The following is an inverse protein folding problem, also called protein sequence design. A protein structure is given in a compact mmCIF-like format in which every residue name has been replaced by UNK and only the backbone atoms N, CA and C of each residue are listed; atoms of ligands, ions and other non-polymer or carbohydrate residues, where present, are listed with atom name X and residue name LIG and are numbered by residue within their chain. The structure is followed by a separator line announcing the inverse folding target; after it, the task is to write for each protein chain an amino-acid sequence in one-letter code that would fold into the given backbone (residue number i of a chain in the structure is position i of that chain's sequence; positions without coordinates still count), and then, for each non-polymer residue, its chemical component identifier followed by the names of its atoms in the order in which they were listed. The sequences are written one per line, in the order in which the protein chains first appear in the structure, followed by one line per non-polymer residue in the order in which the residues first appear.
data_IF_910246933193
#
_entry.id   IF_910246933193
#
_cell.length_a   1.000
_cell.length_b   1.000
_cell.length_c   1.000
_cell.angle_alpha   90.00
_cell.angle_beta   90.00
_cell.angle_gamma   90.00
#
_symmetry.space_group_name_H-M   'P 1'
#
loop_
_entity.id
_entity.type
_entity.pdbx_description
1 polymer ?
#
# COMPACT_ATOMS: atom_id res chain seq x y z
N UNK A 1 -2.64 -30.91 2.46
CA UNK A 1 -2.59 -29.51 1.56
C UNK A 1 -3.52 -28.67 1.97
N UNK A 2 -3.78 -28.00 2.45
CA UNK A 2 -5.11 -26.92 2.50
C UNK A 2 -5.52 -26.33 1.49
N UNK A 3 -6.50 -25.83 0.90
CA UNK A 3 -6.56 -24.99 -0.43
C UNK A 3 -6.99 -24.06 -0.50
N UNK A 4 -6.37 -22.98 -0.81
CA UNK A 4 -6.81 -21.31 -0.14
C UNK A 4 -7.03 -20.95 -1.95
N UNK A 5 -8.22 -20.12 -2.30
CA UNK A 5 -8.74 -19.49 -3.10
C UNK A 5 -8.56 -17.54 -2.87
N UNK A 6 -7.55 -17.10 -3.30
CA UNK A 6 -7.73 -15.36 -3.30
C UNK A 6 -8.33 -14.89 -4.10
N UNK A 7 -9.55 -13.63 -3.82
CA UNK A 7 -10.44 -13.30 -5.08
C UNK A 7 -9.94 -11.82 -4.60
N UNK A 8 -9.44 -11.50 -5.73
CA UNK A 8 -9.38 -10.02 -5.57
C UNK A 8 -10.40 -9.27 -7.19
N UNK A 9 -10.09 -7.71 -6.62
CA UNK A 9 -11.19 -7.31 -8.04
C UNK A 9 -9.93 -6.07 -8.51
N UNK A 10 -8.74 -6.23 -8.54
CA UNK A 10 -7.89 -5.07 -8.90
C UNK A 10 -7.37 -5.97 -10.87
N UNK A 11 -7.50 -4.92 -11.59
CA UNK A 11 -6.92 -5.61 -12.64
C UNK A 11 -5.33 -4.84 -12.63
N UNK A 12 -4.89 -3.91 -12.38
CA UNK A 12 -3.78 -3.53 -12.05
C UNK A 12 -3.31 -3.45 -11.12
N UNK A 13 -1.62 -3.13 -10.77
CA UNK A 13 -1.38 -3.98 -9.73
C UNK A 13 -0.95 -2.25 -8.81
N UNK A 14 -2.22 -2.65 -8.28
CA UNK A 14 -1.99 -1.40 -6.66
C UNK A 14 -1.67 -1.82 -5.80
N UNK A 15 -1.79 -1.43 -4.66
CA UNK A 15 -1.51 -1.79 -3.15
C UNK A 15 -1.90 -3.03 -2.83
N UNK A 16 -3.35 -3.54 -3.12
CA UNK A 16 -4.03 -4.65 -2.75
C UNK A 16 -3.27 -5.88 -3.89
N UNK A 17 -2.92 -5.04 -4.94
CA UNK A 17 -2.20 -6.41 -5.79
C UNK A 17 -1.23 -6.37 -5.45
N UNK A 18 -0.27 -6.07 -5.15
CA UNK A 18 1.32 -5.69 -4.37
C UNK A 18 1.21 -6.13 -2.71
N UNK A 19 0.35 -5.90 -2.23
CA UNK A 19 0.07 -7.07 -0.96
C UNK A 19 -0.52 -8.44 -1.16
N UNK A 20 -1.17 -9.09 -2.10
CA UNK A 20 -1.17 -10.55 -2.43
C UNK A 20 0.02 -11.04 -3.05
N UNK A 21 1.11 -10.18 -4.02
CA UNK A 21 2.16 -10.72 -4.64
C UNK A 21 3.13 -11.15 -3.33
N UNK A 22 3.60 -10.07 -2.17
CA UNK A 22 4.10 -10.15 -1.40
C UNK A 22 3.47 -11.39 -0.31
N UNK A 23 2.22 -11.64 -0.28
CA UNK A 23 2.10 -12.60 0.49
C UNK A 23 2.27 -13.75 -0.20
N UNK A 24 2.28 -14.14 -1.11
CA UNK A 24 2.35 -15.33 -2.11
C UNK A 24 3.91 -15.34 -2.43
N UNK A 25 4.58 -14.48 -2.48
CA UNK A 25 6.32 -14.94 -2.23
C UNK A 25 6.79 -15.21 -1.04
N UNK A 26 6.52 -15.05 0.24
CA UNK A 26 6.80 -15.78 1.37
C UNK A 26 5.57 -16.87 1.94
N UNK A 27 4.78 -17.74 0.88
CA UNK A 27 4.02 -18.67 1.61
C UNK A 27 4.67 -19.62 1.78
N UNK A 28 3.51 -20.73 2.70
CA UNK A 28 4.36 -22.06 2.98
C UNK A 28 3.40 -23.04 1.96
N UNK A 29 4.09 -23.64 0.63
CA UNK A 29 3.74 -24.30 -0.30
C UNK A 29 3.59 -25.57 0.00
N UNK A 30 4.27 -26.04 1.54
CA UNK A 30 4.27 -27.57 1.58
C UNK A 30 2.76 -27.75 2.43
N UNK A 31 2.20 -26.39 3.10
CA UNK A 31 0.59 -26.77 4.11
C UNK A 31 -0.26 -26.30 2.99
N UNK A 32 0.05 -25.50 2.35
CA UNK A 32 -1.28 -24.59 1.83
C UNK A 32 -0.97 -24.71 0.05
N UNK A 33 -1.66 -25.22 -0.80
CA UNK A 33 -2.05 -24.91 -2.41
C UNK A 33 -2.84 -23.43 -2.62
N UNK A 34 -2.23 -22.53 -2.96
CA UNK A 34 -3.37 -21.33 -3.45
C UNK A 34 -3.17 -21.12 -4.95
N UNK A 35 -4.84 -20.69 -5.22
CA UNK A 35 -5.10 -20.38 -6.64
C UNK A 35 -5.89 -18.88 -6.22
N UNK A 36 -5.71 -18.03 -7.58
CA UNK A 36 -6.38 -16.78 -7.75
C UNK A 36 -6.86 -16.52 -8.72
N UNK A 37 -8.20 -16.07 -8.25
CA UNK A 37 -9.12 -15.75 -8.87
C UNK A 37 -8.95 -13.82 -9.33
N UNK A 38 -9.12 -12.83 -10.51
CA UNK A 38 -8.72 -11.84 -10.55
C UNK A 38 -9.55 -11.24 -12.16
N UNK A 39 -9.77 -10.01 -12.32
CA UNK A 39 -10.06 -9.72 -13.35
C UNK A 39 -9.49 -10.00 -14.89
N UNK A 40 -9.45 -10.15 -15.34
CA UNK A 40 -9.20 -10.87 -17.14
C UNK A 40 -7.96 -10.01 -17.51
N UNK A 41 -7.01 -10.27 -17.90
CA UNK A 41 -5.90 -9.52 -18.85
C UNK A 41 -5.52 -8.38 -18.53
N UNK A 42 -5.35 -8.04 -16.99
CA UNK A 42 -4.32 -7.19 -16.34
C UNK A 42 -3.01 -7.39 -16.16
N UNK A 43 -2.20 -6.81 -15.69
CA UNK A 43 -0.78 -6.45 -15.40
C UNK A 43 -0.84 -7.83 -14.19
N UNK A 44 -1.62 -7.71 -13.02
CA UNK A 44 -1.74 -8.49 -12.05
C UNK A 44 -1.84 -10.24 -12.40
N UNK A 45 -2.30 -10.61 -13.65
CA UNK A 45 -2.96 -11.45 -13.94
C UNK A 45 -1.74 -12.42 -14.60
N UNK A 46 -0.76 -11.19 -15.03
CA UNK A 46 0.67 -11.81 -15.83
C UNK A 46 2.01 -12.05 -14.46
N UNK A 47 1.80 -11.23 -14.07
CA UNK A 47 2.68 -11.21 -12.72
C UNK A 47 2.10 -12.67 -11.51
N UNK A 48 0.97 -13.00 -11.60
CA UNK A 48 0.67 -14.09 -10.73
C UNK A 48 1.09 -15.49 -11.61
N UNK A 49 0.89 -15.21 -12.82
CA UNK A 49 0.67 -16.28 -13.66
C UNK A 49 2.47 -16.70 -13.47
N UNK A 50 3.44 -15.91 -13.65
CA UNK A 50 5.26 -15.81 -13.65
C UNK A 50 5.47 -16.10 -12.15
N UNK A 51 5.17 -15.95 -10.93
CA UNK A 51 4.98 -16.37 -9.87
C UNK A 51 4.86 -18.10 -9.70
N UNK A 52 4.22 -19.11 -11.34
CA UNK A 52 3.42 -20.38 -10.98
C UNK A 52 2.58 -20.29 -10.12
N UNK A 53 1.51 -19.72 -10.08
CA UNK A 53 0.23 -19.90 -9.69
C UNK A 53 -0.88 -20.03 -10.21
N UNK A 54 -1.70 -20.83 -10.04
CA UNK A 54 -2.84 -20.87 -10.75
C UNK A 54 -3.59 -19.67 -11.05
N UNK A 55 -4.11 -19.08 -11.89
CA UNK A 55 -5.14 -17.86 -11.90
C UNK A 55 -6.09 -18.29 -12.75
N UNK A 56 -6.91 -17.86 -12.33
CA UNK A 56 -8.89 -18.16 -12.52
C UNK A 56 -9.36 -16.70 -13.52
N UNK A 57 -9.51 -16.10 -14.58
CA UNK A 57 -9.66 -14.67 -14.89
C UNK A 57 -11.36 -14.73 -14.59
N UNK A 58 -11.52 -13.43 -13.99
CA UNK A 58 -12.98 -13.45 -14.02
C UNK A 58 -13.47 -12.28 -14.83
N UNK A 59 -14.55 -13.08 -15.98
CA UNK A 59 -15.09 -11.54 -16.64
C UNK A 59 -15.83 -10.59 -16.48
N UNK A 60 -15.61 -9.57 -17.09
CA UNK A 60 -15.89 -8.38 -16.75
C UNK A 60 -15.44 -7.57 -15.65
N UNK A 61 -14.26 -7.14 -15.91
CA UNK A 61 -13.68 -6.14 -15.07
C UNK A 61 -14.34 -6.34 -13.06
N UNK A 62 -13.35 -4.75 -12.77
CA UNK A 62 -13.05 -4.20 -11.25
C UNK A 62 -14.28 -4.27 -10.80
N UNK A 63 -15.22 -4.95 -10.21
CA UNK A 63 -16.81 -4.89 -9.85
C UNK A 63 -16.59 -5.67 -8.32
N UNK A 64 -16.92 -4.65 -7.19
CA UNK A 64 -16.49 -5.82 -5.94
C UNK A 64 -18.16 -6.75 -6.08
N UNK A 65 -19.17 -6.07 -6.15
CA UNK A 65 -20.34 -7.17 -6.61
C UNK A 65 -20.67 -7.51 -7.74
N UNK A 66 -20.63 -8.80 -8.84
CA UNK A 66 -21.44 -9.54 -9.98
C UNK A 66 -21.86 -10.77 -9.63
N UNK A 67 -23.41 -11.31 -9.72
CA UNK A 67 -24.26 -12.12 -9.72
C UNK A 67 -22.93 -13.35 -10.64
N UNK A 68 -22.47 -12.93 -11.23
CA UNK A 68 -22.15 -13.57 -12.74
C UNK A 68 -20.59 -14.12 -11.83
N UNK A 69 -19.78 -12.94 -11.22
CA UNK A 69 -18.87 -13.59 -10.58
C UNK A 69 -18.75 -14.86 -9.04
N UNK A 70 -20.01 -14.65 -9.02
CA UNK A 70 -20.16 -16.00 -7.67
C UNK A 70 -20.38 -17.01 -8.21
N UNK A 71 -21.16 -17.19 -9.18
CA UNK A 71 -21.22 -17.95 -9.77
C UNK A 71 -19.95 -18.73 -10.14
N UNK A 72 -19.03 -17.92 -11.05
CA UNK A 72 -17.69 -18.54 -11.72
C UNK A 72 -16.83 -18.93 -10.21
N UNK A 73 -16.99 -18.33 -9.15
CA UNK A 73 -16.14 -18.54 -8.38
C UNK A 73 -16.76 -19.80 -7.50
N UNK A 74 -17.67 -20.28 -7.72
CA UNK A 74 -18.64 -21.20 -7.09
C UNK A 74 -17.92 -22.09 -7.94
N UNK A 75 -18.36 -22.30 -9.40
CA UNK A 75 -17.53 -23.63 -9.95
C UNK A 75 -16.12 -23.55 -9.90
N UNK A 76 -15.18 -22.33 -9.43
CA UNK A 76 -13.75 -22.34 -9.12
C UNK A 76 -13.51 -23.14 -8.22
N UNK A 77 -14.58 -23.00 -6.72
CA UNK A 77 -14.24 -23.80 -5.49
C UNK A 77 -14.41 -24.79 -5.95
N UNK A 78 -16.02 -26.19 -6.42
CA UNK A 78 -15.81 -26.99 -6.69
C UNK A 78 -14.90 -27.55 -7.43
N UNK A 79 -14.07 -27.14 -8.18
CA UNK A 79 -13.47 -28.07 -9.18
C UNK A 79 -12.02 -27.84 -8.09
N UNK A 80 -11.62 -26.92 -7.93
CA UNK A 80 -10.17 -26.70 -6.97
C UNK A 80 -10.70 -27.85 -5.72
N UNK A 81 -11.46 -28.11 -5.54
CA UNK A 81 -11.83 -28.38 -3.55
C UNK A 81 -11.35 -27.48 -2.49
N UNK A 82 -12.05 -26.05 -2.74
CA UNK A 82 -11.37 -25.29 -1.74
C UNK A 82 -11.81 -25.12 0.01
N UNK A 83 -10.69 -25.09 0.29
CA UNK A 83 -11.14 -25.43 1.71
C UNK A 83 -12.04 -23.96 2.33
N UNK A 84 -10.98 -22.52 1.73
CA UNK A 84 -10.79 -20.80 2.28
C UNK A 84 -10.30 -20.09 1.30
N UNK A 85 -11.00 -19.45 1.37
CA UNK A 85 -11.42 -18.08 0.36
C UNK A 85 -11.19 -16.73 1.23
N UNK A 86 -9.90 -16.18 0.27
CA UNK A 86 -9.53 -14.96 1.10
C UNK A 86 -9.65 -14.24 0.07
N UNK A 87 -10.82 -12.86 0.26
CA UNK A 87 -10.96 -11.80 -0.61
C UNK A 87 -10.20 -10.15 -0.35
N UNK A 88 -9.83 -9.87 -1.25
CA UNK A 88 -9.21 -8.19 -1.10
C UNK A 88 -10.71 -7.61 -1.51
N UNK A 89 -11.33 -6.71 -1.11
CA UNK A 89 -12.58 -6.29 -1.79
C UNK A 89 -13.57 -6.70 -2.23
N UNK A 90 -13.64 -8.11 -2.44
CA UNK A 90 -14.38 -8.84 -2.84
C UNK A 90 -16.00 -9.17 -2.49
N UNK A 91 -17.08 -8.60 -2.95
CA UNK A 91 -18.32 -9.04 -2.13
C UNK A 91 -19.05 -10.63 -2.87
N UNK A 92 -18.29 -10.71 -4.15
CA UNK A 92 -18.27 -11.60 -4.28
C UNK A 92 -18.18 -13.22 -3.73
N UNK A 93 -16.70 -12.45 -3.92
CA UNK A 93 -16.13 -13.80 -3.30
C UNK A 93 -16.51 -14.14 -1.78
N UNK A 94 -16.55 -13.35 -1.33
CA UNK A 94 -17.54 -13.61 -0.18
C UNK A 94 -18.94 -14.50 0.04
N UNK A 95 -19.64 -13.75 -0.50
CA UNK A 95 -21.52 -14.16 -0.93
C UNK A 95 -20.92 -16.24 -1.46
N UNK A 96 -19.62 -16.45 -2.16
CA UNK A 96 -19.75 -17.45 -2.61
C UNK A 96 -19.41 -18.30 -1.55
N UNK A 97 -17.97 -17.94 -1.16
CA UNK A 97 -17.21 -18.77 -0.35
C UNK A 97 -18.30 -19.02 1.39
N UNK A 98 -19.55 -18.12 1.45
CA UNK A 98 -20.20 -19.08 2.44
C UNK A 98 -21.53 -19.35 1.91
N UNK A 99 -22.02 -19.65 0.66
CA UNK A 99 -22.46 -20.83 -0.22
C UNK A 99 -22.06 -22.01 -0.29
N UNK A 100 -20.90 -21.78 -0.52
CA UNK A 100 -19.74 -23.06 -0.58
C UNK A 100 -19.58 -24.34 0.59
N UNK A 101 -20.00 -23.14 1.83
CA UNK A 101 -19.55 -23.77 3.43
C UNK A 101 -17.81 -23.42 3.80
N UNK A 102 -17.11 -22.95 2.79
CA UNK A 102 -16.25 -22.49 2.55
C UNK A 102 -15.86 -21.63 4.35
N UNK A 103 -14.44 -21.52 4.65
CA UNK A 103 -14.13 -20.34 5.62
C UNK A 103 -13.64 -18.97 4.66
N UNK A 104 -14.47 -18.08 5.41
CA UNK A 104 -13.79 -16.62 4.50
C UNK A 104 -13.03 -15.89 5.29
N UNK A 105 -11.78 -15.64 4.78
CA UNK A 105 -11.16 -14.64 5.50
C UNK A 105 -11.22 -12.74 4.19
N UNK A 106 -11.51 -12.25 4.74
CA UNK A 106 -11.38 -10.40 3.81
C UNK A 106 -10.33 -9.87 4.48
N UNK A 107 -9.55 -9.42 3.94
CA UNK A 107 -8.18 -8.02 4.17
C UNK A 107 -8.70 -6.82 3.25
N UNK A 108 -8.75 -5.72 4.69
CA UNK A 108 -9.13 -4.41 4.37
C UNK A 108 -7.75 -3.97 4.08
N UNK A 109 -7.39 -3.07 2.88
CA UNK A 109 -6.10 -2.24 2.51
C UNK A 109 -5.94 -1.10 3.15
N UNK A 110 -7.65 -0.23 3.18
CA UNK A 110 -7.88 1.23 3.64
C UNK A 110 -8.69 1.42 4.64
N UNK A 111 -8.64 2.95 4.84
CA UNK A 111 -9.45 3.42 6.14
C UNK A 111 -10.92 3.70 4.87
N UNK A 112 -11.98 3.27 6.04
CA UNK A 112 -13.40 3.60 5.53
C UNK A 112 -13.58 5.54 5.45
N UNK A 113 -14.00 6.38 4.36
CA UNK A 113 -14.44 7.48 4.25
C UNK A 113 -15.81 7.46 6.03
N UNK A 114 -14.97 8.10 6.66
CA UNK A 114 -16.00 8.96 7.88
C UNK A 114 -17.40 9.52 7.82
N UNK A 115 -17.21 10.33 6.94
CA UNK A 115 -18.54 10.85 6.74
C UNK A 115 -19.73 10.33 6.47
N UNK A 116 -20.29 10.54 7.58
CA UNK A 116 -22.00 10.42 7.27
C UNK A 116 -22.85 8.90 7.40
N UNK A 117 -22.38 8.12 7.43
CA UNK A 117 -22.31 6.44 7.77
C UNK A 117 -23.34 6.16 9.29
N UNK A 118 -24.61 7.19 8.52
CA UNK A 118 -26.13 6.49 9.73
C UNK A 118 -26.31 5.31 10.10
N UNK A 119 -26.86 5.84 11.44
CA UNK A 119 -27.21 4.04 12.32
C UNK A 119 -27.70 3.16 11.44
N UNK A 120 -28.17 3.13 10.45
CA UNK A 120 -28.80 2.03 9.67
C UNK A 120 -28.10 1.00 8.72
N UNK A 121 -27.40 2.23 7.97
CA UNK A 121 -25.75 2.03 7.70
C UNK A 121 -24.82 0.88 8.38
N UNK A 122 -24.18 1.44 9.63
CA UNK A 122 -23.35 0.65 10.58
C UNK A 122 -24.29 -0.85 10.82
N UNK A 123 -25.44 -0.68 11.27
CA UNK A 123 -26.31 -1.90 11.66
C UNK A 123 -26.24 -2.83 10.03
N UNK A 124 -26.76 -2.55 8.99
CA UNK A 124 -26.32 -3.24 7.74
C UNK A 124 -25.02 -3.76 7.70
N UNK A 125 -24.12 -3.32 8.15
CA UNK A 125 -22.58 -3.33 7.90
C UNK A 125 -22.34 -4.24 8.92
N UNK A 126 -22.64 -4.24 9.95
CA UNK A 126 -22.53 -5.25 10.94
C UNK A 126 -23.33 -6.83 10.34
N UNK A 127 -24.30 -6.66 10.33
CA UNK A 127 -24.95 -7.73 9.92
C UNK A 127 -24.36 -8.47 8.68
N UNK A 128 -23.79 -7.64 7.78
CA UNK A 128 -23.20 -8.53 6.07
C UNK A 128 -21.82 -8.56 6.74
N UNK A 129 -21.11 -8.57 7.60
CA UNK A 129 -19.70 -8.96 7.92
C UNK A 129 -20.01 -10.19 8.96
N UNK A 130 -20.87 -10.04 9.42
CA UNK A 130 -20.93 -11.43 10.75
C UNK A 130 -21.82 -12.25 9.70
N UNK A 131 -22.39 -12.82 8.91
CA UNK A 131 -22.96 -13.52 8.03
C UNK A 131 -21.98 -13.95 6.72
N UNK A 132 -21.43 -12.95 6.42
CA UNK A 132 -20.52 -12.61 5.25
C UNK A 132 -19.03 -13.12 5.15
N UNK A 133 -18.64 -13.30 6.51
CA UNK A 133 -17.30 -13.17 7.16
C UNK A 133 -16.63 -14.10 8.16
N UNK A 134 -15.27 -15.17 8.17
CA UNK A 134 -15.73 -15.72 9.46
C UNK A 134 -14.13 -15.05 10.19
N UNK A 135 -13.18 -13.90 9.51
CA UNK A 135 -12.26 -13.12 9.59
C UNK A 135 -12.08 -12.17 9.04
N UNK A 136 -11.86 -10.93 9.47
CA UNK A 136 -11.61 -9.73 8.81
C UNK A 136 -9.76 -9.36 9.04
N UNK A 137 -9.37 -9.15 8.17
CA UNK A 137 -7.65 -8.93 8.63
C UNK A 137 -8.01 -7.29 8.22
N UNK A 138 -7.09 -6.48 9.32
CA UNK A 138 -6.88 -5.68 8.87
C UNK A 138 -5.60 -4.74 8.77
N UNK A 139 -4.99 -4.04 7.77
CA UNK A 139 -3.58 -4.05 7.70
C UNK A 139 -2.78 -3.41 8.72
N UNK A 140 -3.57 -2.39 9.53
CA UNK A 140 -3.25 -1.89 10.51
C UNK A 140 -4.13 -1.33 11.83
N UNK A 141 -3.58 -0.97 13.08
CA UNK A 141 -4.43 -0.72 13.75
C UNK A 141 -5.62 0.63 13.57
N UNK A 142 -5.04 1.47 12.79
CA UNK A 142 -5.97 2.65 11.78
C UNK A 142 -6.78 2.17 11.40
N UNK A 143 -7.00 1.04 10.32
CA UNK A 143 -7.76 0.15 9.68
C UNK A 143 -8.95 -0.43 10.86
N UNK A 144 -8.11 -1.15 11.67
CA UNK A 144 -9.25 -2.21 12.48
C UNK A 144 -10.26 -0.42 13.20
N UNK A 145 -9.52 0.33 13.69
CA UNK A 145 -10.23 1.13 14.44
C UNK A 145 -11.66 1.62 12.93
N UNK A 146 -11.37 2.18 11.92
CA UNK A 146 -12.10 2.25 10.99
C UNK A 146 -13.14 1.26 10.98
N UNK A 147 -12.97 0.14 10.88
CA UNK A 147 -13.73 -1.14 10.57
C UNK A 147 -14.83 -1.05 11.78
N UNK A 148 -14.18 -0.84 12.71
CA UNK A 148 -15.27 -0.78 14.36
C UNK A 148 -15.98 -0.08 13.71
N UNK A 149 -15.54 1.27 13.65
CA UNK A 149 -16.41 2.37 13.47
C UNK A 149 -17.55 2.61 12.39
N UNK A 150 -17.55 2.02 11.18
CA UNK A 150 -18.20 1.36 10.28
C UNK A 150 -19.27 -0.16 10.89
N UNK A 151 -19.38 -0.35 11.94
CA UNK A 151 -20.37 -1.29 12.65
C UNK A 151 -19.73 -3.00 12.67
N UNK A 152 -18.25 -3.19 12.02
CA UNK A 152 -17.51 -4.69 12.21
C UNK A 152 -17.79 -4.69 13.75
N UNK A 153 -18.03 -5.70 13.98
CA UNK A 153 -17.41 -6.85 15.40
C UNK A 153 -16.22 -6.24 15.81
N UNK A 154 -15.53 -5.88 17.11
CA UNK A 154 -14.07 -6.14 16.78
C UNK A 154 -13.46 -7.69 17.11
N UNK A 155 -14.49 -8.81 17.54
CA UNK A 155 -13.87 -9.73 17.52
C UNK A 155 -13.52 -10.31 16.49
N UNK A 156 -13.79 -10.31 15.07
CA UNK A 156 -14.12 -10.66 13.55
C UNK A 156 -12.44 -9.95 13.25
N UNK A 157 -11.99 -8.85 13.69
CA UNK A 157 -10.85 -8.28 12.92
C UNK A 157 -9.66 -8.78 13.70
N UNK A 158 -9.01 -8.97 12.97
CA UNK A 158 -7.74 -9.09 13.64
C UNK A 158 -6.48 -8.01 12.85
N UNK A 159 -5.75 -7.64 13.46
CA UNK A 159 -4.71 -6.66 12.94
C UNK A 159 -3.21 -7.70 12.02
N UNK A 160 -3.13 -7.94 10.97
CA UNK A 160 -2.01 -7.97 10.39
C UNK A 160 -1.25 -6.82 9.58
N UNK A 161 -0.08 -6.64 9.98
CA UNK A 161 0.41 -5.66 9.49
C UNK A 161 0.89 -5.84 7.85
N UNK A 162 0.58 -4.94 6.79
CA UNK A 162 1.65 -5.28 5.23
C UNK A 162 2.97 -5.68 5.11
N UNK A 163 3.54 -6.07 4.82
CA UNK A 163 4.68 -6.81 4.71
C UNK A 163 5.22 -6.78 3.39
N UNK A 164 6.30 -6.84 3.32
CA UNK A 164 7.12 -6.32 2.01
C UNK A 164 7.64 -7.47 1.58
N UNK A 165 8.74 -7.69 0.41
CA UNK A 165 9.48 -7.97 0.22
C UNK A 165 11.45 -7.15 0.29
N UNK A 166 12.27 -7.95 0.87
CA UNK A 166 13.03 -6.37 1.05
C UNK A 166 14.17 -6.48 -0.52
N UNK A 167 13.94 -5.31 -0.79
CA UNK A 167 14.60 -4.94 -1.99
C UNK A 167 16.40 -4.96 -2.10
N UNK A 168 16.84 -5.94 -3.01
CA UNK A 168 17.74 -6.22 -3.49
C UNK A 168 18.43 -4.91 -3.69
N UNK A 169 19.73 -4.51 -3.30
CA UNK A 169 20.24 -3.20 -3.50
C UNK A 169 21.42 -3.74 -4.32
N UNK A 170 22.02 -4.71 -5.00
CA UNK A 170 23.01 -5.01 -5.43
C UNK A 170 23.55 -5.01 -6.76
N UNK A 171 22.55 -4.62 -7.51
CA UNK A 171 22.95 -4.21 -9.23
C UNK A 171 22.24 -3.32 -9.51
N UNK A 172 22.52 -2.15 -9.97
CA UNK A 172 22.02 -1.27 -11.83
C UNK A 172 21.12 -0.43 -10.56
N UNK A 173 21.09 0.64 -9.38
CA UNK A 173 20.69 0.90 -8.79
C UNK A 173 21.17 2.17 -9.18
N UNK A 174 20.87 3.80 -8.67
CA UNK A 174 20.87 4.79 -8.80
C UNK A 174 21.45 5.64 -9.84
N UNK A 175 20.63 5.54 -10.71
CA UNK A 175 20.61 5.84 -12.44
C UNK A 175 19.91 7.15 -12.46
N UNK A 176 18.96 7.26 -11.56
CA UNK A 176 17.95 8.52 -11.65
C UNK A 176 18.74 9.86 -11.89
N UNK A 177 19.52 10.31 -10.56
CA UNK A 177 20.18 11.28 -10.91
C UNK A 177 20.85 11.52 -12.38
N UNK A 178 21.23 10.80 -13.07
CA UNK A 178 22.02 10.79 -14.40
C UNK A 178 20.97 10.96 -15.31
N UNK A 179 19.69 9.97 -15.15
CA UNK A 179 18.52 10.50 -16.40
C UNK A 179 18.08 11.65 -16.14
N UNK A 180 17.92 12.59 -14.76
CA UNK A 180 17.30 13.76 -14.69
C UNK A 180 18.65 15.23 -14.88
N UNK A 181 19.81 14.42 -15.37
CA UNK A 181 20.96 15.81 -15.30
C UNK A 181 21.02 16.02 -13.81
N UNK A 182 21.07 15.62 -13.05
CA UNK A 182 20.97 16.09 -11.68
C UNK A 182 22.63 15.98 -10.74
N UNK A 183 23.05 16.90 -10.61
CA UNK A 183 24.33 17.22 -10.23
C UNK A 183 24.55 16.41 -8.91
N UNK A 184 25.82 16.07 -8.36
CA UNK A 184 26.32 15.61 -6.86
C UNK A 184 25.91 16.83 -6.15
N UNK A 185 25.21 16.39 -4.91
CA UNK A 185 25.32 17.33 -3.97
C UNK A 185 24.15 18.42 -4.33
N UNK A 186 23.05 18.23 -5.46
CA UNK A 186 21.91 18.64 -5.13
C UNK A 186 20.62 17.95 -4.49
N UNK A 187 19.62 18.49 -3.81
CA UNK A 187 18.86 17.84 -3.15
C UNK A 187 18.26 17.39 -3.82
N UNK A 188 17.83 16.24 -3.97
CA UNK A 188 16.79 15.16 -4.54
C UNK A 188 15.69 14.94 -3.89
N UNK A 189 14.33 15.22 -3.87
CA UNK A 189 13.26 14.91 -2.47
C UNK A 189 12.35 14.00 -3.65
N UNK A 190 11.83 12.56 -3.12
CA UNK A 190 10.88 11.83 -3.97
C UNK A 190 9.81 11.66 -3.53
N UNK A 191 8.81 11.87 -4.22
CA UNK A 191 7.50 11.21 -3.78
C UNK A 191 7.28 9.93 -4.51
N UNK A 192 6.38 8.87 -4.45
CA UNK A 192 6.21 7.31 -4.96
C UNK A 192 4.51 7.47 -4.72
N UNK A 193 3.92 7.79 -5.55
CA UNK A 193 2.33 7.58 -5.16
C UNK A 193 1.67 7.65 -6.33
N UNK A 194 0.42 7.12 -6.59
CA UNK A 194 -0.46 7.69 -7.95
C UNK A 194 -1.24 8.99 -7.42
N UNK A 195 -1.22 10.12 -8.73
CA UNK A 195 -1.94 10.94 -8.55
C UNK A 195 -2.95 11.26 -8.50
N UNK A 196 -3.64 10.63 -6.44
CA UNK A 196 -4.84 11.10 -6.75
C UNK A 196 -4.58 12.41 -5.26
N UNK A 197 -5.40 12.86 -5.09
CA UNK A 197 -5.91 13.89 -3.81
C UNK A 197 -5.69 13.43 -2.70
N UNK A 198 -5.55 11.98 -2.21
CA UNK A 198 -5.70 11.51 -0.62
C UNK A 198 -4.36 10.95 -0.35
N UNK A 199 -3.04 11.32 -1.57
CA UNK A 199 -1.65 11.19 -1.44
C UNK A 199 -0.82 12.38 -1.11
N UNK A 200 -1.57 13.36 -1.29
CA UNK A 200 -1.37 15.01 -0.79
C UNK A 200 0.08 15.37 -1.25
N UNK A 201 -0.16 15.31 -3.17
CA UNK A 201 0.83 15.63 -3.81
C UNK A 201 0.99 17.30 -3.75
N UNK A 202 0.16 17.99 -3.59
CA UNK A 202 -0.42 19.18 -3.24
C UNK A 202 0.60 19.89 -2.47
N UNK A 203 0.64 19.21 -0.96
CA UNK A 203 1.10 19.77 0.28
C UNK A 203 3.14 19.62 -0.05
N UNK A 204 3.44 18.62 -0.95
CA UNK A 204 4.74 18.47 -1.60
C UNK A 204 5.44 19.47 -2.19
N UNK A 205 3.99 19.79 -3.39
CA UNK A 205 4.54 21.01 -4.13
C UNK A 205 4.29 22.52 -3.57
N UNK A 206 3.57 22.58 -2.29
CA UNK A 206 3.20 24.19 -1.75
C UNK A 206 4.81 24.26 -0.56
N UNK A 207 5.18 23.29 -0.52
CA UNK A 207 6.12 23.32 0.90
C UNK A 207 7.97 23.20 -0.32
N UNK A 208 7.58 23.31 -1.67
CA UNK A 208 8.91 23.80 -2.66
C UNK A 208 8.99 24.98 -2.12
N UNK A 209 8.64 26.33 -1.83
CA UNK A 209 9.30 27.42 -2.12
C UNK A 209 10.14 27.69 -0.64
N UNK A 210 9.84 26.85 0.45
CA UNK A 210 10.36 27.41 1.94
C UNK A 210 11.65 26.36 1.62
N UNK A 211 11.63 25.18 0.73
CA UNK A 211 12.91 24.87 0.83
C UNK A 211 13.46 25.06 -0.12
N UNK A 212 13.58 25.79 -1.50
CA UNK A 212 14.50 26.62 -2.37
C UNK A 212 14.83 28.04 -2.16
N UNK A 213 14.11 28.50 -0.46
CA UNK A 213 14.67 29.78 0.05
C UNK A 213 15.98 28.71 0.98
N UNK A 214 15.99 27.66 1.20
CA UNK A 214 17.38 27.88 1.81
C UNK A 214 18.49 26.39 0.56
N UNK A 215 17.64 25.67 -0.37
CA UNK A 215 18.23 25.07 -1.34
C UNK A 215 17.61 25.24 -2.39
N UNK A 216 18.51 26.46 -3.06
CA UNK A 216 17.92 26.59 -4.60
C UNK A 216 17.70 25.81 -5.37
N UNK A 217 18.34 24.74 -5.63
CA UNK A 217 18.58 23.64 -6.65
C UNK A 217 17.88 22.57 -6.42
N UNK A 218 17.24 22.69 -4.95
CA UNK A 218 16.62 21.46 -4.83
C UNK A 218 15.86 20.91 -5.61
N UNK A 219 15.35 19.49 -6.09
CA UNK A 219 14.20 18.94 -7.30
C UNK A 219 13.37 18.28 -6.32
N UNK A 220 12.07 18.44 -6.40
CA UNK A 220 11.18 17.10 -6.05
C UNK A 220 10.83 16.20 -7.56
N UNK A 221 10.72 15.33 -7.24
CA UNK A 221 10.07 14.08 -8.27
C UNK A 221 8.91 13.45 -8.05
N UNK A 222 7.82 13.59 -8.49
CA UNK A 222 6.89 12.83 -8.61
C UNK A 222 6.85 11.37 -9.65
N UNK A 223 6.88 10.04 -8.56
CA UNK A 223 6.78 8.71 -9.28
C UNK A 223 5.67 8.23 -9.22
N UNK A 224 4.55 8.44 -10.22
CA UNK A 224 3.50 7.73 -10.26
C UNK A 224 2.19 8.81 -11.57
N UNK A 225 1.45 8.42 -11.63
CA UNK A 225 0.46 8.68 -12.70
C UNK A 225 -0.72 8.94 -11.79
N UNK A 226 -1.88 10.09 -12.48
CA UNK A 226 -3.16 9.87 -11.78
C UNK A 226 -3.80 11.05 -12.49
N UNK A 227 -5.12 10.84 -11.69
CA UNK A 227 -6.36 11.84 -12.61
C UNK A 227 -5.86 13.67 -12.04
N UNK A 228 -5.20 13.48 -10.68
CA UNK A 228 -4.47 14.81 -10.33
C UNK A 228 -3.63 15.66 -11.05
N UNK A 229 -2.99 15.12 -12.56
CA UNK A 229 -1.78 15.37 -12.79
C UNK A 229 -1.79 16.89 -13.66
N UNK A 230 -2.91 16.77 -14.19
CA UNK A 230 -3.18 18.60 -14.76
C UNK A 230 -3.22 19.25 -13.39
N UNK A 231 -3.58 18.62 -12.92
CA UNK A 231 -4.04 20.08 -11.61
C UNK A 231 -2.90 20.33 -10.70
N UNK A 232 -2.46 19.46 -10.17
CA UNK A 232 -0.56 19.62 -9.78
C UNK A 232 0.57 20.32 -10.74
N UNK A 233 0.09 20.49 -12.22
CA UNK A 233 1.08 21.03 -13.66
C UNK A 233 1.16 22.45 -12.48
N UNK A 234 -0.88 22.72 -13.05
CA UNK A 234 -1.18 24.26 -12.98
C UNK A 234 -0.62 24.24 -11.96
N UNK A 235 -0.85 23.59 -10.44
CA UNK A 235 -0.26 24.17 -8.94
C UNK A 235 1.20 24.42 -9.53
N UNK A 236 2.18 23.33 -9.51
CA UNK A 236 3.65 23.99 -10.02
C UNK A 236 4.31 25.29 -10.07
N UNK A 237 2.85 25.58 -11.36
CA UNK A 237 2.80 27.08 -12.22
C UNK A 237 2.68 28.53 -11.70
N UNK A 238 1.00 27.87 -10.41
CA UNK A 238 0.62 29.24 -9.95
C UNK A 238 1.95 29.25 -8.62
N UNK A 239 2.46 28.06 -8.12
CA UNK A 239 3.22 27.97 -6.42
C UNK A 239 4.61 28.69 -7.50
N UNK A 240 4.60 29.38 -8.62
CA UNK A 240 6.32 29.58 -9.03
C UNK A 240 7.78 28.38 -9.14
N UNK A 241 7.03 27.16 -9.23
CA UNK A 241 7.99 25.92 -8.54
C UNK A 241 8.55 25.01 -9.88
N UNK A 242 7.45 24.90 -11.00
CA UNK A 242 7.39 24.64 -12.34
C UNK A 242 8.93 23.67 -12.67
N UNK A 243 10.32 24.08 -12.79
CA UNK A 243 11.21 24.06 -13.01
C UNK A 243 11.95 23.16 -11.98
N UNK A 244 11.29 23.10 -11.02
CA UNK A 244 12.02 22.76 -9.83
C UNK A 244 10.94 20.99 -9.16
N UNK A 245 10.07 20.85 -9.89
CA UNK A 245 9.12 19.72 -9.81
C UNK A 245 9.40 18.85 -11.22
N UNK A 246 9.51 17.43 -11.21
CA UNK A 246 9.55 16.61 -12.29
C UNK A 246 8.87 15.69 -11.90
N UNK A 247 7.46 15.39 -13.14
CA UNK A 247 6.84 14.01 -13.31
C UNK A 247 7.62 12.96 -14.21
N UNK A 248 7.04 12.07 -13.35
CA UNK A 248 8.42 10.73 -14.42
C UNK A 248 7.01 9.84 -14.49
N UNK A 249 5.49 9.82 -14.31
CA UNK A 249 4.72 9.52 -14.77
C UNK A 249 4.99 7.92 -13.85
N UNK A 250 4.47 7.21 -14.56
CA UNK A 250 4.19 5.42 -14.09
C UNK A 250 5.71 4.73 -14.63
N UNK A 251 6.74 4.62 -13.15
CA UNK A 251 7.93 3.54 -13.35
C UNK A 251 7.77 2.04 -12.91
N UNK A 252 8.96 1.14 -13.76
CA UNK A 252 8.23 -0.20 -13.00
C UNK A 252 10.01 -0.65 -12.33
N UNK A 253 10.64 0.68 -12.13
CA UNK A 253 11.92 0.42 -11.58
C UNK A 253 11.70 1.69 -10.24
N UNK A 254 10.96 1.65 -9.57
CA UNK A 254 10.55 1.85 -8.60
C UNK A 254 11.82 2.20 -7.45
N UNK A 255 12.07 0.59 -6.91
CA UNK A 255 13.18 0.55 -6.15
C UNK A 255 14.20 0.27 -6.48
N UNK A 256 14.60 0.36 -7.74
CA UNK A 256 16.13 1.22 -7.93
C UNK A 256 16.43 2.81 -8.14
N UNK A 257 15.41 3.32 -8.60
CA UNK A 257 15.42 4.86 -8.36
C UNK A 257 15.05 5.28 -7.10
N UNK A 258 14.77 4.68 -6.21
CA UNK A 258 14.23 5.47 -4.99
C UNK A 258 15.61 5.66 -3.92
N UNK A 259 16.70 4.90 -4.54
CA UNK A 259 17.96 4.53 -4.27
C UNK A 259 18.76 6.24 -4.10
N UNK A 260 18.34 7.35 -5.18
CA UNK A 260 18.59 8.15 -5.87
C UNK A 260 18.02 9.51 -4.92
N UNK A 261 16.88 9.18 -4.21
CA UNK A 261 16.05 10.40 -3.43
C UNK A 261 17.11 10.86 -2.14
N UNK A 262 17.31 11.52 -1.75
CA UNK A 262 17.96 11.65 -0.58
C UNK A 262 16.96 12.05 0.90
N UNK A 263 15.69 12.67 0.40
CA UNK A 263 14.16 12.45 1.40
C UNK A 263 12.91 11.70 0.47
N UNK A 264 12.53 10.70 1.15
CA UNK A 264 11.21 10.62 0.60
C UNK A 264 10.19 11.34 1.20
N UNK A 265 9.19 11.89 0.71
CA UNK A 265 8.11 12.63 1.08
C UNK A 265 6.80 11.59 0.91
N UNK A 266 5.86 11.48 1.93
CA UNK A 266 4.56 11.04 2.50
C UNK A 266 3.70 11.82 2.61
N UNK A 267 2.89 13.01 2.66
CA UNK A 267 2.02 14.14 2.95
C UNK A 267 1.16 13.69 2.60
N UNK A 268 0.64 12.36 2.86
CA UNK A 268 -0.90 12.15 2.48
C UNK A 268 -1.54 12.14 3.79
N UNK A 269 -3.21 12.48 3.03
CA UNK A 269 -3.98 12.63 4.04
C UNK A 269 -5.19 11.31 4.55
N UNK A 270 -4.56 10.45 3.63
CA UNK A 270 -5.15 9.20 4.19
C UNK A 270 -4.64 8.01 3.73
N UNK A 271 -4.51 7.13 5.11
CA UNK A 271 -3.81 5.88 4.25
C UNK A 271 -4.07 4.62 5.49
N UNK A 272 -4.24 3.42 5.00
CA UNK A 272 -4.29 2.26 5.37
C UNK A 272 -2.86 1.92 6.19
N UNK A 273 -2.03 1.30 5.19
CA UNK A 273 -0.54 1.07 5.69
C UNK A 273 -0.20 0.86 4.30
N UNK A 274 0.81 2.39 3.81
CA UNK A 274 1.38 2.15 2.52
C UNK A 274 2.62 1.60 2.16
N UNK A 275 2.55 0.53 1.12
CA UNK A 275 3.67 -0.41 0.93
C UNK A 275 4.79 0.52 0.58
N UNK A 276 4.37 1.57 -0.22
CA UNK A 276 5.43 2.91 -0.67
C UNK A 276 6.23 3.29 0.62
N UNK A 277 5.93 3.23 1.75
CA UNK A 277 6.90 4.01 3.15
C UNK A 277 7.12 2.82 3.35
N UNK A 278 7.13 1.68 3.74
CA UNK A 278 7.93 -0.12 3.61
C UNK A 278 8.96 -0.02 2.70
N UNK A 279 8.64 0.18 1.71
CA UNK A 279 9.77 0.03 0.83
C UNK A 279 10.94 0.90 0.51
N UNK A 280 10.30 2.38 1.03
CA UNK A 280 11.24 3.29 1.14
C UNK A 280 12.16 3.49 2.48
N UNK A 281 11.60 2.91 3.73
CA UNK A 281 12.47 2.79 4.95
C UNK A 281 13.07 1.17 4.70
N UNK A 282 12.60 0.30 4.14
CA UNK A 282 13.33 -1.05 3.83
C UNK A 282 14.75 -0.33 3.29
N UNK A 283 14.58 0.21 2.04
CA UNK A 283 16.17 0.95 1.78
C UNK A 283 16.67 2.16 2.23
N UNK A 284 16.63 2.14 3.34
CA UNK A 284 17.15 3.09 4.24
C UNK A 284 17.37 4.27 4.26
N UNK A 285 15.63 4.84 3.36
CA UNK A 285 15.55 6.22 3.53
C UNK A 285 15.22 7.28 4.01
N UNK A 286 15.67 8.19 4.29
CA UNK A 286 14.44 8.98 5.65
C UNK A 286 13.82 9.34 5.45
N UNK A 287 12.38 9.12 5.68
CA UNK A 287 10.76 9.92 5.10
C UNK A 287 10.61 10.82 5.83
N UNK A 288 9.97 11.17 5.40
CA UNK A 288 8.95 12.77 6.04
C UNK A 288 7.39 12.12 5.83
N UNK A 289 6.68 12.03 6.69
CA UNK A 289 5.09 11.53 6.31
C UNK A 289 3.90 12.12 7.15
N UNK A 290 2.83 11.86 6.74
CA UNK A 290 1.73 12.61 7.29
C UNK A 290 2.01 11.61 8.43
N UNK A 291 1.39 12.20 9.65
CA UNK A 291 0.68 11.60 10.96
C UNK A 291 -0.82 10.87 10.77
N UNK A 292 -0.97 10.26 9.87
CA UNK A 292 -2.50 9.60 9.31
C UNK A 292 -2.53 7.90 9.32
N UNK A 293 -3.32 7.65 9.49
CA UNK A 293 -3.79 6.47 9.44
C UNK A 293 -2.92 5.49 9.93
N UNK A 294 -2.09 4.05 9.46
CA UNK A 294 -0.98 3.54 9.43
C UNK A 294 0.40 4.02 9.84
N UNK A 295 0.08 4.63 9.58
CA UNK A 295 2.34 5.75 9.17
C UNK A 295 2.25 5.53 10.59
N UNK A 296 1.91 6.62 11.89
CA UNK A 296 2.54 6.04 13.34
C UNK A 296 2.69 5.47 13.91
N UNK A 297 1.79 3.81 13.00
CA UNK A 297 1.94 2.69 13.59
C UNK A 297 3.32 2.10 13.41
N UNK A 298 4.27 2.59 12.33
CA UNK A 298 5.78 2.07 11.84
C UNK A 298 6.52 3.11 11.79
N UNK A 299 6.63 4.36 11.95
CA UNK A 299 7.20 5.57 12.34
C UNK A 299 7.45 6.06 13.64
N UNK A 300 8.13 5.98 14.33
CA UNK A 300 8.57 7.06 15.73
C UNK A 300 9.18 7.76 15.26
N UNK A 301 8.56 9.12 15.42
CA UNK A 301 8.87 10.53 15.17
C UNK A 301 10.47 10.83 15.63
N UNK A 302 11.52 11.66 14.68
CA UNK A 302 12.95 11.28 14.90
C UNK A 302 13.77 10.45 15.11
N UNK A 303 12.94 9.24 15.62
CA UNK A 303 14.46 7.88 15.21
C UNK A 303 14.08 7.05 14.29
N UNK A 304 12.90 6.83 12.99
CA UNK A 304 13.09 5.86 12.28
C UNK A 304 12.44 6.42 10.89
N UNK A 305 12.40 7.97 10.93
CA UNK A 305 10.97 8.37 10.20
C UNK A 305 11.15 10.21 10.93
N UNK A 306 10.39 10.86 10.59
CA UNK A 306 9.91 11.94 10.89
C UNK A 306 8.27 12.33 10.76
N UNK A 307 7.28 12.60 11.33
CA UNK A 307 6.02 12.87 11.46
C UNK A 307 5.63 14.37 11.19
N UNK A 308 4.60 14.59 10.70
CA UNK A 308 4.21 16.03 10.14
C UNK A 308 2.76 16.11 10.17
N UNK A 309 1.66 17.12 11.06
CA UNK A 309 0.79 16.94 10.65
C UNK A 309 0.10 17.13 9.20
N UNK A 310 -1.29 16.16 8.56
CA UNK A 310 -1.73 16.32 7.81
C UNK A 310 -2.02 17.68 7.12
N UNK A 311 -1.99 17.30 6.05
CA UNK A 311 -1.96 19.07 5.31
C UNK A 311 -1.40 20.40 5.16
N UNK A 312 -0.09 20.13 5.97
CA UNK A 312 0.76 21.13 6.59
C UNK A 312 1.91 20.86 6.00
N UNK A 313 1.98 22.28 4.78
CA UNK A 313 3.03 22.03 3.93
C UNK A 313 4.09 22.92 4.73
N UNK A 314 4.07 23.92 5.29
CA UNK A 314 4.57 24.86 6.25
C UNK A 314 6.01 24.12 7.04
N UNK A 315 4.85 22.73 7.77
CA UNK A 315 5.69 21.94 8.62
C UNK A 315 6.14 20.53 7.89
N UNK A 316 6.03 20.33 6.72
CA UNK A 316 6.50 19.65 5.68
C UNK A 316 8.56 20.00 5.63
N UNK A 317 7.83 21.22 5.02
CA UNK A 317 8.84 22.22 4.36
C UNK A 317 10.10 22.18 5.51
N UNK A 318 10.01 22.91 7.09
CA UNK A 318 10.45 22.77 7.78
C UNK A 318 11.47 21.99 8.33
N UNK A 319 10.81 20.35 7.87
CA UNK A 319 11.10 19.02 8.71
C UNK A 319 12.11 18.40 7.07
N UNK A 320 11.94 18.88 6.19
CA UNK A 320 12.69 18.49 5.10
C UNK A 320 14.33 19.25 4.65
N UNK A 321 14.11 20.90 5.31
CA UNK A 321 14.95 21.24 5.74
C UNK A 321 16.28 21.04 6.58
N UNK A 322 15.45 20.82 7.58
CA UNK A 322 16.38 20.48 8.46
C UNK A 322 17.21 18.74 8.39
N UNK A 323 16.34 18.32 7.81
CA UNK A 323 16.97 16.82 7.13
C UNK A 323 18.36 17.06 6.24
N UNK A 324 17.84 17.72 5.34
CA UNK A 324 18.84 18.15 4.24
C UNK A 324 20.44 19.31 4.55
N UNK A 325 19.72 19.87 6.22
CA UNK A 325 21.14 20.27 6.77
C UNK A 325 21.73 18.98 7.34
N UNK A 326 21.48 18.05 7.48
CA UNK A 326 22.32 16.96 8.60
C UNK A 326 22.01 15.64 8.03
N UNK A 327 23.85 15.70 7.27
CA UNK A 327 23.74 14.03 6.48
C UNK A 327 23.90 13.11 7.48
N UNK A 328 24.16 13.06 8.81
CA UNK A 328 24.26 12.14 9.89
C UNK A 328 22.87 12.09 10.42
N UNK A 329 22.01 12.70 10.57
CA UNK A 329 20.83 12.77 11.03
C UNK A 329 20.02 12.29 10.19
N UNK A 330 20.22 12.55 8.36
CA UNK A 330 19.64 11.31 7.13
C UNK A 330 19.62 10.01 7.27
N UNK A 331 21.19 9.70 7.30
CA UNK A 331 21.84 8.40 7.49
C UNK A 331 21.18 7.76 8.89
N UNK A 332 21.16 8.23 10.17
CA UNK A 332 20.66 7.81 11.33
C UNK A 332 18.88 6.80 10.85
N UNK A 333 18.03 8.52 10.79
CA UNK A 333 16.79 7.60 10.30
C UNK A 333 16.93 6.12 9.34
N UNK A 334 17.68 6.62 8.52
CA UNK A 334 17.69 5.83 7.49
C UNK A 334 18.41 4.37 7.76
N UNK A 335 19.08 4.53 8.70
CA UNK A 335 19.74 3.32 9.09
C UNK A 335 18.87 2.55 10.10
N UNK A 336 17.80 3.23 11.18
CA UNK A 336 16.89 3.16 11.61
C UNK A 336 15.67 2.84 11.44
N UNK A 337 15.12 3.31 9.91
CA UNK A 337 14.43 3.40 9.37
C UNK A 337 14.35 1.40 8.61
N UNK A 338 15.11 1.18 7.88
CA UNK A 338 15.77 -0.20 7.51
C UNK A 338 15.45 -0.98 8.60
N UNK A 339 16.03 -0.87 10.04
CA UNK A 339 16.21 -2.37 10.77
C UNK A 339 15.24 -2.12 11.20
N UNK A 340 14.02 -1.46 11.44
CA UNK A 340 12.30 -1.30 11.32
C UNK A 340 11.52 -2.45 10.64
N UNK A 341 12.17 -2.02 9.85
CA UNK A 341 11.37 -3.25 8.56
C UNK A 341 11.65 -4.48 8.12
N UNK A 342 12.71 -4.95 8.57
CA UNK A 342 13.63 -5.85 8.37
C UNK A 342 13.23 -7.32 9.80
N UNK A 343 12.85 -6.14 10.91
CA UNK A 343 12.47 -6.94 12.42
C UNK A 343 11.26 -7.15 12.13
N UNK A 344 10.17 -6.33 11.33
CA UNK A 344 9.08 -6.18 11.55
C UNK A 344 7.79 -6.43 10.69
N UNK A 345 8.30 -5.69 9.57
CA UNK A 345 7.60 -5.52 8.51
C UNK A 345 7.78 -6.33 7.27
N UNK A 346 8.35 -7.49 7.18
CA UNK A 346 8.31 -8.30 6.05
C UNK A 346 7.68 -9.35 5.40
N UNK A 347 7.67 -9.50 4.22
CA UNK A 347 6.73 -10.69 3.57
C UNK A 347 6.66 -11.79 4.45
N UNK A 348 7.77 -12.49 4.65
CA UNK A 348 7.41 -13.67 5.78
C UNK A 348 6.84 -13.50 6.97
N UNK A 349 7.03 -12.04 8.07
CA UNK A 349 6.30 -12.07 8.84
C UNK A 349 4.72 -11.69 8.99
N UNK A 350 4.39 -10.38 7.51
CA UNK A 350 2.71 -11.03 7.15
C UNK A 350 2.54 -12.17 7.07
N UNK A 351 2.79 -13.29 6.08
CA UNK A 351 2.75 -14.32 5.64
C UNK A 351 2.66 -15.24 6.91
N UNK A 352 3.57 -15.21 7.69
CA UNK A 352 3.32 -16.37 9.32
C UNK A 352 1.95 -15.76 9.85
N UNK A 353 1.73 -14.59 10.45
CA UNK A 353 0.83 -13.91 10.52
C UNK A 353 -0.94 -14.67 9.95
N UNK A 354 -0.65 -14.71 8.37
CA UNK A 354 -1.77 -14.48 7.93
C UNK A 354 -2.41 -15.97 7.93
N UNK A 355 -1.30 -16.65 7.97
CA UNK A 355 -1.58 -18.39 7.81
C UNK A 355 -1.68 -18.79 8.97
N UNK A 356 -1.00 -18.16 10.32
CA UNK A 356 -1.82 -18.57 12.02
C UNK A 356 -3.58 -18.18 11.35
N UNK A 357 -4.13 -17.47 11.44
CA UNK A 357 -5.68 -17.25 11.03
C UNK A 357 -6.39 -18.21 10.12
N UNK A 358 -5.29 -18.48 9.26
CA UNK A 358 -6.05 -19.34 8.61
C UNK A 358 -5.99 -21.12 9.40
N UNK A 359 -4.76 -21.62 9.96
CA UNK A 359 -4.73 -22.23 10.69
C UNK A 359 -5.81 -22.67 11.83
N UNK A 360 -6.36 -21.55 12.46
CA UNK A 360 -7.39 -21.19 13.61
C UNK A 360 -8.42 -21.32 12.88
N UNK A 361 -8.77 -21.03 11.65
CA UNK A 361 -10.36 -21.74 10.63
C UNK A 361 -10.14 -22.54 10.43
N UNK A 362 -9.60 -23.73 10.11
CA UNK A 362 -9.31 -25.06 9.08
C UNK A 362 -8.77 -25.92 10.43
N UNK A 363 -8.99 -25.54 11.64
CA UNK A 363 -9.07 -26.42 12.52
C UNK A 363 -9.99 -27.96 12.86
#
# INVERSE_FOLDING_TARGET
MKKVLHVITDTNIGGAGRYLLNLLSAWDENRYSVTVACPAGGELEKRLKSLGVKVYPLKGGEKSFRISHVAQILGIIAREKVDLIHTHASLSGRIAGKLSGCRVVMTRHWMGKKSEMGLLRRWINRIIYRLLTDRVIAVSRAVKVSLIEIGVPAWLIKTVYNGINIPNIFENCGKLRMELNTPEGVPLLGMIARLVPEKGHEYAIKAMPEILRRFPDARLVLVGDGPSRTYLEDLCERVGVKERVIFLGFRKDVEKIAIDFDVILMPSLSEGLPLALLESMALGKPVVASEVGGIPEVIKDGINGVLVPPGDAGALAEKVVGLLISDKLRENLGKNARHTILSQFTARTMAEKTLRIYDELMK
#
